data_IF_009868522712
#
_entry.id   IF_009868522712
#
_cell.length_a   1.000
_cell.length_b   1.000
_cell.length_c   1.000
_cell.angle_alpha   90.00
_cell.angle_beta   90.00
_cell.angle_gamma   90.00
#
_symmetry.space_group_name_H-M   'P 1'
#
loop_
_entity.id
_entity.type
_entity.pdbx_description
1 polymer ?
#
# COMPACT_ATOMS: atom_id res chain seq x y z
N UNK A 1 13.69 7.17 12.81
CA UNK A 1 12.86 6.41 13.79
C UNK A 1 11.92 6.87 14.61
N UNK A 2 11.76 8.38 14.64
CA UNK A 2 10.32 9.18 15.34
C UNK A 2 9.12 8.52 14.66
N UNK A 3 9.61 8.30 13.32
CA UNK A 3 8.13 8.01 12.53
C UNK A 3 7.73 6.74 12.51
N UNK A 4 7.72 5.79 13.12
CA UNK A 4 7.85 4.20 13.48
C UNK A 4 7.55 4.15 14.49
N UNK A 5 7.95 4.94 15.66
CA UNK A 5 7.83 4.72 17.13
C UNK A 5 8.51 3.14 17.18
N UNK A 6 9.86 2.50 16.96
CA UNK A 6 10.35 1.51 17.13
C UNK A 6 11.50 1.76 18.03
N UNK A 7 11.53 2.97 18.60
CA UNK A 7 12.96 3.53 19.83
C UNK A 7 13.02 2.03 20.94
N UNK A 8 11.57 2.28 21.77
CA UNK A 8 11.40 1.76 23.08
C UNK A 8 12.05 -0.33 22.57
N UNK A 9 11.90 -0.73 21.51
CA UNK A 9 12.33 -1.68 20.85
C UNK A 9 13.99 -2.30 20.39
N UNK A 10 14.87 -1.31 20.68
CA UNK A 10 16.31 -1.27 20.34
C UNK A 10 16.79 -1.89 20.41
N UNK A 11 16.81 -2.50 21.47
CA UNK A 11 17.52 -4.09 22.42
C UNK A 11 16.87 -5.03 22.62
N UNK A 12 15.60 -4.92 21.55
CA UNK A 12 14.67 -6.56 21.71
C UNK A 12 15.12 -7.01 20.35
N UNK A 13 15.36 -8.60 20.77
CA UNK A 13 15.10 -9.75 19.68
C UNK A 13 14.15 -9.43 18.59
N UNK A 14 13.85 -9.03 17.51
CA UNK A 14 12.94 -9.16 16.32
C UNK A 14 12.40 -10.40 16.24
N UNK A 15 12.79 -11.48 16.80
CA UNK A 15 12.35 -12.51 16.66
C UNK A 15 10.91 -12.51 18.12
N UNK A 16 11.39 -11.85 18.87
CA UNK A 16 9.93 -12.14 20.07
C UNK A 16 9.07 -10.65 20.08
N UNK A 17 8.70 -9.82 18.90
CA UNK A 17 8.46 -9.00 18.61
C UNK A 17 6.98 -9.61 18.09
N UNK A 18 5.86 -8.92 18.33
CA UNK A 18 4.59 -8.70 17.87
C UNK A 18 4.82 -8.81 16.41
N UNK A 19 3.72 -9.04 15.56
CA UNK A 19 4.02 -9.05 14.03
C UNK A 19 3.76 -7.45 13.62
N UNK A 20 3.06 -6.60 14.01
CA UNK A 20 2.86 -5.23 13.87
C UNK A 20 3.92 -4.38 14.40
N UNK A 21 5.04 -4.95 15.71
CA UNK A 21 5.78 -4.14 16.05
C UNK A 21 7.28 -4.32 15.42
N UNK A 22 7.19 -5.72 14.74
CA UNK A 22 8.16 -6.56 14.12
C UNK A 22 8.07 -5.68 12.48
N UNK A 23 7.03 -5.06 11.70
CA UNK A 23 6.70 -4.77 10.84
C UNK A 23 7.09 -3.53 10.35
N UNK A 24 7.10 -2.58 11.88
CA UNK A 24 7.35 -1.45 12.11
C UNK A 24 8.91 -1.02 12.19
N UNK A 25 9.60 -2.12 12.49
CA UNK A 25 11.21 -2.04 12.69
C UNK A 25 11.47 -2.26 10.96
N UNK A 26 10.94 -3.05 10.28
CA UNK A 26 11.22 -3.27 9.10
C UNK A 26 11.05 -2.24 8.18
N UNK A 27 9.88 -1.70 8.03
CA UNK A 27 9.71 -0.20 7.77
C UNK A 27 10.78 0.57 8.56
N UNK A 28 11.26 0.48 9.54
CA UNK A 28 12.27 1.91 9.76
C UNK A 28 13.82 1.14 9.17
N UNK A 29 13.63 0.12 8.97
CA UNK A 29 15.24 -0.32 8.52
C UNK A 29 14.79 0.53 6.70
N UNK A 30 13.73 -0.01 5.58
CA UNK A 30 13.17 0.71 4.75
C UNK A 30 14.24 2.15 4.34
N UNK A 31 13.38 3.23 5.89
CA UNK A 31 13.53 4.27 5.59
C UNK A 31 15.05 5.06 6.05
N UNK A 32 15.84 4.01 6.71
CA UNK A 32 17.43 4.15 7.48
C UNK A 32 18.43 3.99 5.98
N UNK A 33 17.84 3.14 5.08
CA UNK A 33 18.53 3.40 3.69
C UNK A 33 18.45 4.22 2.35
N UNK A 34 17.31 5.04 2.96
CA UNK A 34 17.11 6.27 2.16
C UNK A 34 16.89 6.02 0.70
N UNK A 35 16.79 5.27 -0.14
CA UNK A 35 16.10 4.88 -1.24
C UNK A 35 15.17 5.52 -2.14
N UNK A 36 15.76 5.83 -3.12
CA UNK A 36 14.92 6.37 -4.00
C UNK A 36 13.68 5.71 -4.55
N UNK A 37 13.99 4.34 -4.68
CA UNK A 37 12.94 3.30 -5.43
C UNK A 37 12.80 2.42 -3.66
N UNK A 38 11.71 2.49 -3.36
CA UNK A 38 11.11 1.26 -2.47
C UNK A 38 9.93 0.55 -3.03
N UNK A 39 10.37 -1.26 -2.98
CA UNK A 39 9.65 -1.61 -3.71
C UNK A 39 9.07 -2.48 -2.72
N UNK A 40 7.93 -2.81 -2.52
CA UNK A 40 7.32 -4.02 -1.20
C UNK A 40 6.12 -5.05 -1.66
N UNK A 41 6.33 -5.79 -1.24
CA UNK A 41 5.49 -7.17 -1.72
C UNK A 41 4.44 -6.72 -0.25
N UNK A 42 3.18 -7.10 -0.55
CA UNK A 42 1.98 -7.50 0.40
C UNK A 42 2.42 -6.70 1.84
N UNK A 43 3.27 -5.46 1.72
CA UNK A 43 3.20 -5.16 3.13
C UNK A 43 2.26 -4.67 4.28
N UNK A 44 0.56 -5.31 3.99
CA UNK A 44 -0.37 -4.61 4.54
C UNK A 44 -1.07 -5.91 5.15
N UNK A 45 -0.28 -7.19 4.70
CA UNK A 45 -1.34 -8.35 4.87
C UNK A 45 -1.85 -8.63 6.28
N UNK A 46 -0.44 -8.62 7.17
CA UNK A 46 -0.90 -8.71 8.75
C UNK A 46 -0.87 -7.83 9.25
N UNK A 47 -1.38 -6.34 9.02
CA UNK A 47 -2.09 -5.03 10.02
C UNK A 47 -3.31 -5.30 10.38
N UNK A 48 -3.90 -5.09 10.93
CA UNK A 48 -4.73 -4.05 11.60
C UNK A 48 -5.59 -3.09 11.05
N UNK A 49 -6.26 -2.41 11.18
CA UNK A 49 -6.71 -1.10 10.53
C UNK A 49 -6.15 -0.04 10.77
N UNK A 50 -5.46 -0.07 12.38
CA UNK A 50 -4.57 0.96 12.70
C UNK A 50 -2.87 1.16 12.17
N UNK A 51 -2.89 0.01 11.96
CA UNK A 51 -1.69 -0.62 11.19
C UNK A 51 -1.26 -0.45 9.84
N UNK A 52 -2.89 -0.33 9.04
CA UNK A 52 -2.72 -0.31 7.76
C UNK A 52 -2.83 1.05 7.19
N UNK A 53 -3.62 2.47 8.35
CA UNK A 53 -3.92 3.43 8.37
C UNK A 53 -2.32 3.95 8.42
N UNK A 54 -1.20 3.77 9.38
CA UNK A 54 0.08 4.35 9.55
C UNK A 54 0.53 4.26 8.44
N UNK A 55 0.34 2.92 8.32
CA UNK A 55 1.29 2.86 6.67
C UNK A 55 1.19 3.43 5.60
N UNK A 56 -0.15 3.88 5.27
CA UNK A 56 -0.48 4.69 4.32
C UNK A 56 -0.26 5.75 4.53
N UNK A 57 -0.09 6.29 5.50
CA UNK A 57 -0.10 7.82 6.16
C UNK A 57 2.02 7.79 6.06
N UNK A 58 2.96 6.76 5.98
CA UNK A 58 4.08 6.39 5.77
C UNK A 58 4.28 6.60 4.04
N UNK A 59 3.68 5.93 3.43
CA UNK A 59 3.63 5.86 1.87
C UNK A 59 3.37 6.86 1.34
N UNK A 60 2.02 7.88 1.79
CA UNK A 60 1.91 9.40 1.26
C UNK A 60 3.33 10.16 1.51
N UNK A 61 4.07 10.25 2.95
CA UNK A 61 4.81 10.87 3.29
C UNK A 61 6.33 10.80 2.39
N UNK A 62 6.35 9.68 2.10
CA UNK A 62 7.53 9.19 1.10
C UNK A 62 6.95 9.91 -0.09
N UNK A 63 5.91 9.58 -0.99
CA UNK A 63 5.63 9.97 -1.93
C UNK A 63 6.06 11.66 -1.52
N UNK A 64 5.37 12.26 -1.26
CA UNK A 64 5.89 13.80 -1.38
C UNK A 64 7.13 14.29 -0.97
N UNK A 65 7.82 13.48 -0.48
CA UNK A 65 9.48 13.35 -0.45
C UNK A 65 10.59 13.47 -1.59
N UNK A 66 9.76 12.89 -2.72
CA UNK A 66 10.03 12.80 -4.00
C UNK A 66 10.85 10.70 -4.48
N UNK A 67 10.06 10.30 -3.31
CA UNK A 67 10.70 9.04 -3.50
C UNK A 67 9.77 8.05 -4.29
N UNK A 68 9.59 6.84 -5.02
CA UNK A 68 9.13 6.09 -6.30
C UNK A 68 8.92 4.95 -5.22
N UNK A 69 7.71 4.64 -4.92
CA UNK A 69 6.82 3.74 -4.34
C UNK A 69 6.36 2.46 -5.00
N UNK A 70 6.75 1.15 -5.36
CA UNK A 70 6.17 0.68 -6.00
C UNK A 70 5.75 -0.69 -4.59
N UNK A 71 4.06 -0.74 -4.51
CA UNK A 71 3.49 -1.64 -3.63
C UNK A 71 2.82 -2.91 -4.34
N UNK A 72 3.29 -4.19 -3.99
CA UNK A 72 2.25 -4.99 -4.53
C UNK A 72 0.98 -5.26 -3.45
N UNK A 73 -0.16 -5.39 -4.26
CA UNK A 73 -1.14 -5.17 -3.13
C UNK A 73 -2.33 -6.32 -3.82
N UNK A 74 -3.37 -6.83 -2.73
CA UNK A 74 -4.47 -7.86 -3.12
C UNK A 74 -5.66 -7.13 -2.81
N UNK A 75 -5.77 -6.37 -2.36
CA UNK A 75 -6.86 -5.41 -1.85
C UNK A 75 -6.96 -4.27 -2.53
N UNK A 76 -7.81 -4.51 -3.53
CA UNK A 76 -8.02 -3.15 -4.70
C UNK A 76 -8.52 -2.05 -4.22
N UNK A 77 -9.38 -1.73 -3.54
CA UNK A 77 -9.79 -0.93 -2.81
C UNK A 77 -8.58 0.03 -2.36
N UNK A 78 -7.55 -0.41 -1.82
CA UNK A 78 -6.54 0.26 -1.19
C UNK A 78 -5.80 0.51 -2.04
N UNK A 79 -5.48 -0.26 -3.13
CA UNK A 79 -4.30 -0.09 -4.88
C UNK A 79 -5.23 1.33 -4.92
N UNK A 80 -6.49 1.07 -5.36
CA UNK A 80 -6.77 2.27 -5.92
C UNK A 80 -6.71 3.77 -5.45
N UNK A 81 -6.80 3.22 -3.98
CA UNK A 81 -6.35 4.87 -2.90
C UNK A 81 -5.61 5.35 -2.98
N UNK A 82 -4.03 4.42 -2.94
CA UNK A 82 -2.94 5.36 -2.78
C UNK A 82 -2.17 5.52 -3.72
N UNK A 83 -2.05 4.75 -4.81
CA UNK A 83 -1.42 4.61 -6.09
C UNK A 83 -2.10 5.83 -6.85
N UNK A 84 -0.95 6.37 -7.65
CA UNK A 84 -1.36 7.19 -8.50
C UNK A 84 -1.16 6.68 -9.99
N UNK A 85 -0.08 5.67 -10.18
CA UNK A 85 -0.47 4.82 -11.10
C UNK A 85 -0.49 3.10 -10.79
N UNK A 86 -1.56 2.55 -11.56
CA UNK A 86 -1.94 1.51 -11.12
C UNK A 86 -1.69 0.49 -12.35
N UNK A 87 -1.03 -0.51 -11.95
CA UNK A 87 -0.72 -1.58 -13.12
C UNK A 87 -1.60 -3.04 -12.15
N UNK A 88 -1.95 -3.11 -13.53
CA UNK A 88 -2.78 -4.85 -13.72
C UNK A 88 -2.14 -5.82 -13.89
N UNK A 89 -2.12 -6.83 -13.24
CA UNK A 89 -1.35 -7.84 -14.37
C UNK A 89 -2.40 -8.80 -14.13
N UNK A 90 -2.22 -9.47 -15.55
CA UNK A 90 -3.18 -10.65 -15.51
C UNK A 90 -2.45 -12.14 -16.84
N UNK A 91 -2.68 -13.33 -16.41
CA UNK A 91 -1.92 -14.36 -17.34
C UNK A 91 -0.55 -13.67 -17.55
N UNK A 92 0.17 -13.28 -16.39
CA UNK A 92 1.85 -12.92 -16.22
C UNK A 92 1.93 -11.91 -17.61
N UNK A 93 1.42 -11.00 -18.05
CA UNK A 93 0.90 -9.86 -18.70
C UNK A 93 0.20 -8.22 -18.25
N UNK A 94 0.89 -7.37 -18.14
CA UNK A 94 0.53 -6.28 -18.18
C UNK A 94 -0.89 -5.82 -18.82
N UNK A 95 -2.25 -6.22 -17.90
CA UNK A 95 -3.36 -5.73 -18.42
C UNK A 95 -3.71 -4.70 -19.02
N UNK A 96 -3.24 -3.27 -17.77
CA UNK A 96 -3.36 -2.10 -18.04
C UNK A 96 -2.08 -1.44 -16.97
N UNK A 97 -1.51 -0.27 -17.63
CA UNK A 97 -0.60 0.07 -16.72
C UNK A 97 -1.20 1.99 -16.75
N UNK A 98 -2.11 2.71 -15.90
CA UNK A 98 -2.70 3.98 -15.83
C UNK A 98 -3.28 4.70 -14.53
N UNK A 99 -3.51 5.93 -14.60
CA UNK A 99 -4.37 6.06 -13.25
C UNK A 99 -5.47 5.44 -12.82
N UNK A 100 -5.91 5.19 -11.27
CA UNK A 100 -6.57 4.54 -10.80
C UNK A 100 -8.01 4.76 -11.77
N UNK A 101 -8.44 6.14 -11.87
CA UNK A 101 -9.28 6.77 -12.61
C UNK A 101 -9.73 6.35 -13.91
N UNK A 102 -8.85 5.79 -14.77
CA UNK A 102 -8.90 5.11 -16.07
C UNK A 102 -8.53 3.75 -16.33
N UNK A 103 -8.42 3.04 -15.09
CA UNK A 103 -8.51 1.97 -14.54
C UNK A 103 -10.26 1.46 -14.76
N UNK A 104 -10.66 2.11 -13.63
CA UNK A 104 -12.26 2.06 -13.27
C UNK A 104 -13.25 2.53 -14.87
N UNK A 105 -12.48 3.32 -15.52
CA UNK A 105 -13.54 3.73 -16.78
C UNK A 105 -13.12 2.65 -17.87
N UNK A 106 -12.24 1.77 -17.95
CA UNK A 106 -12.01 0.93 -19.03
C UNK A 106 -12.74 -0.73 -18.51
N UNK A 107 -13.39 -0.78 -17.67
CA UNK A 107 -13.90 -1.78 -16.58
C UNK A 107 -13.05 -3.37 -16.53
N UNK A 108 -11.42 -2.75 -16.61
CA UNK A 108 -10.74 -3.70 -16.69
C UNK A 108 -10.32 -4.21 -15.41
N UNK A 109 -10.68 -3.84 -14.27
CA UNK A 109 -10.67 -4.59 -13.27
C UNK A 109 -11.67 -5.59 -13.04
N UNK A 110 -13.02 -5.22 -13.17
CA UNK A 110 -14.03 -6.35 -13.35
C UNK A 110 -13.91 -7.48 -14.20
N UNK A 111 -13.36 -7.05 -15.21
CA UNK A 111 -12.94 -8.17 -16.31
C UNK A 111 -11.88 -9.09 -16.03
N UNK A 112 -10.59 -8.95 -14.94
CA UNK A 112 -10.19 -9.45 -14.49
C UNK A 112 -9.73 -10.01 -13.47
N UNK A 113 -10.46 -9.28 -12.38
CA UNK A 113 -10.72 -9.86 -11.37
C UNK A 113 -11.98 -10.74 -10.99
N UNK A 114 -13.41 -10.50 -12.16
CA UNK A 114 -14.08 -10.84 -11.98
C UNK A 114 -15.24 -10.48 -10.65
N UNK A 115 -15.18 -9.39 -10.67
CA UNK A 115 -15.54 -8.53 -9.54
C UNK A 115 -16.53 -7.27 -10.27
N UNK A 116 -17.73 -6.86 -9.34
CA UNK A 116 -17.74 -4.91 -9.41
C UNK A 116 -17.92 -4.64 -8.35
N UNK A 117 -17.91 -2.97 -8.37
CA UNK A 117 -17.88 -2.34 -7.24
C UNK A 117 -18.54 -1.53 -7.19
N UNK A 118 -19.14 -0.55 -6.10
CA UNK A 118 -19.86 0.28 -5.43
C UNK A 118 -18.55 1.02 -5.42
N UNK A 119 -19.33 2.62 -6.13
CA UNK A 119 -18.37 4.01 -5.43
C UNK A 119 -19.25 4.71 -4.06
N UNK A 120 -18.28 4.92 -3.23
CA UNK A 120 -18.90 6.30 -2.47
C UNK A 120 -18.12 7.46 -1.94
N UNK A 121 -18.52 8.06 -1.62
CA UNK A 121 -18.32 9.46 -1.91
C UNK A 121 -18.26 10.46 -0.50
N UNK A 122 -17.13 10.71 0.04
CA UNK A 122 -17.37 11.93 0.86
C UNK A 122 -16.32 13.05 1.16
N UNK A 123 -16.41 13.70 2.22
CA UNK A 123 -15.59 14.80 2.10
C UNK A 123 -14.02 14.85 2.26
N UNK A 124 -13.61 13.59 2.44
CA UNK A 124 -12.40 12.63 2.06
C UNK A 124 -12.13 12.20 0.66
N UNK A 125 -12.73 12.01 0.30
CA UNK A 125 -12.86 11.43 -1.52
C UNK A 125 -13.35 10.46 -2.07
N UNK A 126 -12.92 9.83 -2.80
CA UNK A 126 -13.85 8.28 -3.08
C UNK A 126 -13.12 7.24 -2.93
N UNK A 127 -14.49 6.22 -2.33
CA UNK A 127 -14.30 5.39 -2.06
C UNK A 127 -14.86 3.67 -2.80
N UNK A 128 -14.04 2.92 -3.31
CA UNK A 128 -14.73 1.72 -3.90
C UNK A 128 -14.77 0.46 -3.23
N UNK A 129 -16.09 -0.34 -3.11
CA UNK A 129 -16.22 -1.51 -2.70
C UNK A 129 -16.10 -2.93 -3.49
N UNK A 130 -15.60 -3.69 -3.70
CA UNK A 130 -15.42 -4.35 -4.84
C UNK A 130 -16.61 -5.65 -4.07
N UNK A 131 -17.53 -6.43 -5.02
CA UNK A 131 -17.84 -7.79 -4.11
C UNK A 131 -17.79 -8.80 -5.50
#
# INVERSE_FOLDING_TARGET
MEFTNVMPYSEDNTDTLSGGIRQRVFFSMILAQDSRIIIMDEPVTYLDLEGKRTFFSMVNKLKKSGKTIILVLHDLSDAIRISDNLVILNDRKIAISDTPANCLKTHIIEDVFHTTYKKFSDDEGDYYIFM
#
